data_IF_152905046189
#
_entry.id   IF_152905046189
#
_cell.length_a   1.000
_cell.length_b   1.000
_cell.length_c   1.000
_cell.angle_alpha   90.00
_cell.angle_beta   90.00
_cell.angle_gamma   90.00
#
_symmetry.space_group_name_H-M   'P 1'
#
loop_
_entity.id
_entity.type
_entity.pdbx_description
1 polymer ?
#
# COMPACT_ATOMS: atom_id res chain seq x y z
N UNK A 1 30.87 -25.68 3.20
CA UNK A 1 30.38 -26.11 4.60
C UNK A 1 28.98 -27.17 3.56
N UNK A 2 28.71 -28.53 3.83
CA UNK A 2 27.28 -29.40 2.90
C UNK A 2 26.47 -28.82 3.89
N UNK A 3 25.21 -28.56 3.29
CA UNK A 3 23.91 -27.96 3.71
C UNK A 3 23.36 -30.08 3.45
N UNK A 4 22.93 -31.11 4.18
CA UNK A 4 23.38 -32.27 3.96
C UNK A 4 21.80 -32.51 3.13
N UNK A 5 22.10 -33.00 2.23
CA UNK A 5 20.49 -33.54 1.30
C UNK A 5 19.38 -33.54 1.67
N UNK A 6 19.09 -34.39 2.93
CA UNK A 6 18.57 -34.02 4.18
C UNK A 6 17.70 -32.69 3.98
N UNK A 7 18.21 -31.65 4.42
CA UNK A 7 17.97 -30.59 5.00
C UNK A 7 17.16 -29.83 3.69
N UNK A 8 17.90 -29.49 2.71
CA UNK A 8 17.39 -29.67 1.49
C UNK A 8 16.02 -30.23 0.66
N UNK A 9 15.44 -31.88 1.35
CA UNK A 9 14.53 -32.39 1.25
C UNK A 9 13.44 -31.79 1.87
N UNK A 10 13.57 -31.45 3.00
CA UNK A 10 12.28 -30.83 3.91
C UNK A 10 12.13 -29.34 3.45
N UNK A 11 13.29 -28.36 3.32
CA UNK A 11 12.67 -26.88 3.14
C UNK A 11 11.85 -27.26 1.57
N UNK A 12 12.08 -27.96 0.39
CA UNK A 12 11.87 -28.34 -0.56
C UNK A 12 9.93 -28.32 -0.01
N UNK A 13 9.86 -30.02 0.75
CA UNK A 13 9.12 -30.30 1.32
C UNK A 13 8.31 -28.97 1.77
N UNK A 14 8.21 -28.00 2.70
CA UNK A 14 7.77 -27.22 3.01
C UNK A 14 7.36 -26.14 2.34
N UNK A 15 8.03 -25.47 1.28
CA UNK A 15 7.77 -24.74 0.34
C UNK A 15 6.67 -25.50 -0.39
N UNK A 16 6.48 -26.61 -0.76
CA UNK A 16 6.03 -27.54 -1.61
C UNK A 16 4.17 -26.92 -1.07
N UNK A 17 4.49 -27.58 0.05
CA UNK A 17 2.67 -27.85 0.88
C UNK A 17 2.41 -26.30 0.96
N UNK A 18 3.17 -25.11 1.09
CA UNK A 18 2.83 -23.75 1.72
C UNK A 18 2.10 -23.38 0.04
N UNK A 19 2.80 -23.59 -0.72
CA UNK A 19 2.50 -23.20 -2.50
C UNK A 19 1.32 -24.09 -2.65
N UNK A 20 0.53 -25.63 -2.20
CA UNK A 20 -0.45 -25.89 -2.81
C UNK A 20 -1.80 -25.43 -2.10
N UNK A 21 -1.35 -25.03 -0.18
CA UNK A 21 -1.99 -24.51 0.30
C UNK A 21 -2.69 -22.87 -0.23
N UNK A 22 -1.54 -22.27 -0.64
CA UNK A 22 -2.06 -20.84 -0.80
C UNK A 22 -2.43 -20.99 -2.47
N UNK A 23 -2.14 -22.13 -3.23
CA UNK A 23 -3.04 -22.13 -4.67
C UNK A 23 -4.49 -22.63 -4.46
N UNK A 24 -4.64 -23.50 -3.14
CA UNK A 24 -5.93 -24.24 -2.76
C UNK A 24 -7.21 -23.17 -2.83
N UNK A 25 -6.20 -21.82 -2.23
CA UNK A 25 -7.22 -20.49 -1.40
C UNK A 25 -7.32 -20.04 -2.37
N UNK A 26 -6.15 -19.28 -3.80
CA UNK A 26 -6.29 -18.73 -5.08
C UNK A 26 -7.63 -19.37 -5.74
N UNK A 27 -7.37 -20.31 -6.00
CA UNK A 27 -8.46 -21.37 -6.49
C UNK A 27 -9.89 -21.14 -6.51
N UNK A 28 -10.02 -21.52 -4.70
CA UNK A 28 -11.45 -21.22 -4.65
C UNK A 28 -11.81 -19.77 -4.15
N UNK A 29 -11.26 -18.78 -4.08
CA UNK A 29 -11.55 -17.08 -3.68
C UNK A 29 -11.72 -17.04 -5.52
N UNK A 30 -11.17 -17.50 -6.33
CA UNK A 30 -11.61 -16.77 -7.84
C UNK A 30 -12.36 -17.70 -8.40
N UNK A 31 -12.80 -19.07 -8.18
CA UNK A 31 -14.10 -20.00 -8.69
C UNK A 31 -15.28 -19.29 -7.99
N UNK A 32 -14.58 -18.93 -6.23
CA UNK A 32 -16.21 -18.22 -5.86
C UNK A 32 -16.36 -16.97 -6.42
N UNK A 33 -15.54 -16.74 -7.22
CA UNK A 33 -16.18 -14.59 -7.97
C UNK A 33 -15.87 -15.29 -9.48
N UNK A 34 -15.84 -16.25 -9.88
CA UNK A 34 -15.76 -16.32 -11.34
C UNK A 34 -16.80 -15.44 -11.93
N UNK A 35 -18.06 -15.80 -12.00
CA UNK A 35 -18.84 -14.29 -12.65
C UNK A 35 -18.47 -12.90 -12.82
N UNK A 36 -18.69 -12.46 -11.67
CA UNK A 36 -17.60 -11.40 -11.70
C UNK A 36 -16.34 -11.05 -12.59
N UNK A 37 -15.52 -12.11 -12.42
CA UNK A 37 -14.34 -12.41 -13.18
C UNK A 37 -14.62 -11.90 -14.29
N UNK A 38 -15.22 -12.71 -14.91
CA UNK A 38 -16.01 -12.65 -16.41
C UNK A 38 -16.06 -11.48 -17.12
N UNK A 39 -17.34 -11.03 -16.18
CA UNK A 39 -17.88 -9.97 -16.45
C UNK A 39 -16.89 -8.73 -16.36
N UNK A 40 -15.80 -8.36 -15.39
CA UNK A 40 -14.85 -7.14 -15.63
C UNK A 40 -13.93 -7.42 -16.71
N UNK A 41 -13.22 -9.28 -16.96
CA UNK A 41 -12.61 -9.25 -18.24
C UNK A 41 -13.04 -9.08 -19.37
N UNK A 42 -14.26 -9.00 -19.63
CA UNK A 42 -14.96 -9.12 -20.87
C UNK A 42 -15.27 -7.49 -21.42
N UNK A 43 -15.37 -6.60 -19.73
CA UNK A 43 -15.45 -4.93 -20.04
C UNK A 43 -14.25 -4.37 -20.66
N UNK A 44 -12.63 -4.74 -20.65
CA UNK A 44 -11.50 -4.74 -20.80
C UNK A 44 -11.08 -4.47 -21.93
N UNK A 45 -10.65 -3.88 -22.61
CA UNK A 45 -9.87 -4.07 -24.29
C UNK A 45 -8.72 -5.27 -24.10
N UNK A 46 -8.99 -6.13 -25.17
CA UNK A 46 -8.02 -7.10 -25.48
C UNK A 46 -6.67 -7.22 -25.09
N UNK A 47 -5.84 -6.04 -25.68
CA UNK A 47 -4.52 -5.98 -25.13
C UNK A 47 -4.32 -5.70 -23.59
N UNK A 48 -5.42 -5.18 -22.30
CA UNK A 48 -5.08 -4.87 -21.54
C UNK A 48 -5.99 -6.44 -20.69
N UNK A 49 -6.87 -6.95 -21.17
CA UNK A 49 -7.47 -8.28 -20.97
C UNK A 49 -6.07 -9.25 -20.98
N UNK A 50 -5.87 -9.40 -22.25
CA UNK A 50 -4.25 -10.34 -22.25
C UNK A 50 -3.29 -10.47 -21.29
N UNK A 51 -2.99 -8.69 -20.56
CA UNK A 51 -2.31 -8.52 -19.55
C UNK A 51 -2.77 -9.42 -18.30
N UNK A 52 -3.92 -9.25 -17.94
CA UNK A 52 -4.73 -10.35 -16.80
C UNK A 52 -4.73 -12.21 -17.07
N UNK A 53 -5.30 -12.31 -18.67
CA UNK A 53 -4.86 -13.85 -18.95
C UNK A 53 -3.65 -14.79 -19.08
N UNK A 54 -2.89 -14.08 -19.83
CA UNK A 54 -1.44 -14.96 -20.26
C UNK A 54 -0.21 -13.43 -20.01
N UNK A 55 -0.43 -12.33 -19.56
CA UNK A 55 1.02 -11.23 -19.26
C UNK A 55 1.25 -11.07 -18.01
N UNK A 56 1.44 -10.14 -18.07
CA UNK A 56 2.48 -9.30 -16.56
C UNK A 56 1.78 -8.88 -15.28
N UNK A 57 0.60 -9.13 -15.79
CA UNK A 57 -0.58 -8.45 -14.29
C UNK A 57 -0.67 -9.87 -13.80
N UNK A 58 -1.00 -11.36 -14.64
CA UNK A 58 -1.22 -12.15 -14.16
C UNK A 58 0.31 -12.72 -13.07
N UNK A 59 1.23 -12.51 -14.10
CA UNK A 59 2.72 -13.02 -13.22
C UNK A 59 3.05 -12.52 -12.04
N UNK A 60 2.89 -11.75 -11.83
CA UNK A 60 3.39 -10.55 -10.33
C UNK A 60 2.03 -10.89 -9.51
N UNK A 61 1.19 -10.89 -10.01
CA UNK A 61 0.44 -11.49 -8.90
C UNK A 61 0.37 -13.27 -8.72
N UNK A 62 0.45 -13.61 -9.07
CA UNK A 62 1.22 -15.07 -9.04
C UNK A 62 2.11 -15.52 -8.07
N UNK A 63 3.68 -14.46 -8.61
CA UNK A 63 4.63 -14.55 -7.79
C UNK A 63 4.17 -13.67 -6.42
N UNK A 64 3.59 -12.82 -6.12
CA UNK A 64 2.71 -12.53 -4.91
C UNK A 64 1.64 -13.56 -4.17
N UNK A 65 1.68 -14.97 -4.61
CA UNK A 65 0.50 -15.37 -3.90
C UNK A 65 1.81 -16.44 -3.63
N UNK A 66 2.32 -17.49 -4.42
CA UNK A 66 3.40 -18.98 -4.49
C UNK A 66 4.20 -18.75 -2.69
N UNK A 67 4.72 -17.80 -2.66
CA UNK A 67 6.07 -17.62 -1.89
C UNK A 67 5.31 -17.25 -0.44
N UNK A 68 3.89 -16.65 -0.55
CA UNK A 68 2.90 -16.04 0.43
C UNK A 68 3.36 -16.69 2.06
N UNK A 69 3.51 -16.19 3.07
CA UNK A 69 3.54 -17.05 4.39
C UNK A 69 2.54 -16.76 5.28
N UNK A 70 1.66 -15.55 4.92
CA UNK A 70 0.74 -15.77 5.40
C UNK A 70 -1.05 -15.88 4.60
N UNK A 71 -1.69 -16.73 5.18
CA UNK A 71 -2.50 -17.33 4.03
C UNK A 71 -4.11 -16.05 3.70
N UNK A 72 -3.93 -15.01 4.86
CA UNK A 72 -5.05 -14.42 4.75
C UNK A 72 -4.51 -13.43 3.68
N UNK A 73 -3.03 -13.06 3.62
CA UNK A 73 -2.89 -12.17 2.10
C UNK A 73 -2.93 -13.20 1.21
N UNK A 74 -3.17 -14.29 0.74
CA UNK A 74 -3.85 -14.75 -0.54
C UNK A 74 -4.91 -14.55 -0.47
N UNK A 75 -5.93 -14.22 0.29
CA UNK A 75 -6.94 -14.01 -0.37
C UNK A 75 -7.13 -11.87 -0.82
N UNK A 76 -6.77 -11.62 0.24
CA UNK A 76 -6.50 -10.01 -0.10
C UNK A 76 -5.96 -9.64 -1.31
N UNK A 77 -4.92 -11.16 -2.24
CA UNK A 77 -4.03 -10.51 -3.07
C UNK A 77 -4.86 -11.02 -4.20
N UNK A 78 -6.07 -11.89 -4.18
CA UNK A 78 -6.77 -12.29 -5.21
C UNK A 78 -7.71 -11.32 -5.23
N UNK A 79 -9.05 -10.55 -3.99
CA UNK A 79 -8.96 -9.08 -3.71
C UNK A 79 -8.78 -8.16 -4.78
N UNK A 80 -7.82 -7.69 -4.26
CA UNK A 80 -6.61 -6.91 -5.44
C UNK A 80 -6.96 -7.07 -6.91
N UNK A 81 -6.81 -8.58 -7.14
CA UNK A 81 -6.17 -8.53 -9.07
C UNK A 81 -7.75 -8.74 -9.11
N UNK A 82 -8.70 -8.90 -8.87
CA UNK A 82 -10.11 -9.09 -9.13
C UNK A 82 -10.63 -7.11 -8.93
N UNK A 83 -10.57 -7.21 -8.11
CA UNK A 83 -10.68 -5.21 -8.02
C UNK A 83 -9.76 -4.55 -9.23
N UNK A 84 -9.19 -4.80 -9.32
CA UNK A 84 -7.81 -4.25 -10.38
C UNK A 84 -8.81 -4.26 -11.96
N UNK A 85 -9.55 -5.38 -12.34
CA UNK A 85 -9.79 -5.51 -13.10
C UNK A 85 -10.82 -4.81 -13.36
N UNK A 86 -11.31 -4.02 -12.21
CA UNK A 86 -12.94 -3.50 -12.39
C UNK A 86 -12.23 -1.96 -13.10
N UNK A 87 -11.19 -1.59 -12.56
CA UNK A 87 -10.42 0.11 -12.69
C UNK A 87 -9.69 -0.08 -13.92
N UNK A 88 -10.02 -0.40 -15.04
CA UNK A 88 -9.27 -0.67 -16.40
C UNK A 88 -8.76 0.20 -16.78
N UNK A 89 -8.27 1.25 -16.24
CA UNK A 89 -7.14 2.33 -16.50
C UNK A 89 -6.31 2.50 -16.03
N UNK A 90 -6.14 1.44 -15.06
CA UNK A 90 -4.57 1.39 -14.13
C UNK A 90 -3.37 1.58 -14.98
N UNK A 91 -2.50 1.98 -14.69
CA UNK A 91 -0.91 1.99 -15.55
C UNK A 91 -0.35 0.61 -14.89
N UNK A 92 0.40 -0.02 -16.33
CA UNK A 92 1.20 -1.12 -16.01
C UNK A 92 2.12 -1.18 -15.02
N UNK A 93 3.01 0.41 -14.36
CA UNK A 93 3.67 0.54 -13.36
C UNK A 93 2.58 0.23 -12.24
N UNK A 94 1.39 0.85 -12.11
CA UNK A 94 0.51 1.05 -11.02
C UNK A 94 0.32 -0.69 -10.67
N UNK A 95 0.12 -1.51 -11.78
CA UNK A 95 -0.27 -2.96 -11.51
C UNK A 95 0.81 -3.79 -10.36
N UNK A 96 1.98 -3.71 -11.69
CA UNK A 96 3.09 -4.26 -10.93
C UNK A 96 3.76 -3.90 -9.60
N UNK A 97 3.76 -2.39 -9.47
CA UNK A 97 4.12 -1.55 -7.99
C UNK A 97 3.04 -2.42 -6.96
N UNK A 98 1.95 -2.48 -7.41
CA UNK A 98 0.56 -3.25 -6.31
C UNK A 98 1.03 -4.58 -6.05
N UNK A 99 1.60 -5.72 -6.51
CA UNK A 99 1.64 -6.84 -6.24
C UNK A 99 3.23 -7.02 -5.47
N UNK A 100 4.07 -6.47 -5.94
CA UNK A 100 5.21 -5.73 -5.13
C UNK A 100 5.13 -5.31 -3.83
N UNK A 101 4.60 -4.17 -3.49
CA UNK A 101 4.07 -3.66 -2.33
C UNK A 101 3.08 -4.53 -1.71
N UNK A 102 2.18 -5.26 -1.97
CA UNK A 102 1.46 -6.19 -1.18
C UNK A 102 2.60 -7.26 -0.94
N UNK A 103 3.47 -7.78 -1.62
CA UNK A 103 4.43 -9.08 -1.06
C UNK A 103 5.22 -8.04 0.27
N UNK A 104 5.29 -6.87 0.29
CA UNK A 104 6.56 -6.56 1.16
C UNK A 104 5.82 -6.38 2.33
N UNK A 105 4.54 -6.36 2.31
CA UNK A 105 3.09 -5.96 3.61
C UNK A 105 2.88 -7.10 4.27
N UNK A 106 2.90 -6.97 5.66
CA UNK A 106 2.54 -8.15 6.30
C UNK A 106 0.69 -7.96 6.62
N UNK A 107 0.22 -9.01 7.96
CA UNK A 107 -1.00 -8.55 8.07
C UNK A 107 -0.77 -7.32 8.82
N UNK A 108 -0.05 -7.05 9.80
CA UNK A 108 -0.10 -6.11 10.72
C UNK A 108 0.31 -4.64 10.41
N UNK A 109 0.99 -4.62 8.90
CA UNK A 109 1.27 -3.16 8.28
C UNK A 109 0.27 -3.07 7.59
N UNK A 110 -1.18 -3.59 7.32
CA UNK A 110 -2.12 -3.80 6.79
C UNK A 110 -3.38 -3.07 7.84
N UNK A 111 -3.06 -3.76 8.99
CA UNK A 111 -3.96 -3.60 10.02
C UNK A 111 -3.67 -1.74 10.64
N UNK A 112 -2.37 -1.76 11.09
CA UNK A 112 -2.00 -0.68 10.90
C UNK A 112 -2.04 0.98 10.15
N UNK A 113 -2.38 0.33 8.36
CA UNK A 113 -2.65 1.44 7.70
C UNK A 113 -3.98 1.47 7.62
N UNK A 114 -4.77 0.52 7.95
CA UNK A 114 -6.70 0.53 8.18
C UNK A 114 -7.11 1.33 9.57
N UNK A 115 -6.02 1.50 10.52
CA UNK A 115 -6.61 2.54 11.42
C UNK A 115 -6.30 4.43 10.91
N UNK A 116 -5.51 4.28 9.97
CA UNK A 116 -5.30 5.65 9.85
C UNK A 116 -6.79 6.12 8.54
N UNK A 117 -7.45 4.79 7.93
CA UNK A 117 -8.36 5.02 7.10
C UNK A 117 -10.21 5.43 8.03
N UNK A 118 -9.86 6.87 7.10
CA UNK A 118 -11.59 7.12 6.88
C UNK A 118 -11.88 7.03 5.96
N UNK A 119 -13.34 6.38 5.88
CA UNK A 119 -14.43 7.28 5.07
C UNK A 119 -15.26 8.57 5.10
N UNK A 120 -15.39 9.57 4.08
CA UNK A 120 -15.58 10.66 4.63
C UNK A 120 -17.00 10.65 4.05
N UNK A 121 -17.18 9.51 3.06
CA UNK A 121 -18.34 9.09 2.50
C UNK A 121 -19.83 8.94 3.23
N UNK A 122 -19.11 7.17 4.15
CA UNK A 122 -20.05 6.87 4.62
C UNK A 122 -19.90 6.90 6.78
N UNK A 123 -19.01 7.96 6.94
CA UNK A 123 -18.58 8.20 7.83
C UNK A 123 -18.14 6.98 8.87
N UNK A 124 -18.02 5.38 8.64
CA UNK A 124 -16.92 4.35 8.81
C UNK A 124 -16.19 4.36 9.29
N UNK A 125 -15.58 4.43 10.64
CA UNK A 125 -14.39 4.57 11.37
C UNK A 125 -14.44 2.76 11.45
N UNK A 126 -13.20 2.09 10.97
CA UNK A 126 -12.69 1.15 11.31
C UNK A 126 -12.91 0.43 12.81
N UNK A 127 -13.74 -0.05 13.09
CA UNK A 127 -13.52 -0.92 14.31
C UNK A 127 -12.42 -1.49 15.28
N UNK A 128 -11.37 -0.80 15.14
CA UNK A 128 -9.72 -0.86 15.91
C UNK A 128 -9.70 0.11 16.07
N UNK A 129 -8.57 -0.08 17.39
CA UNK A 129 -7.92 1.25 17.83
C UNK A 129 -6.91 0.58 18.10
N UNK A 130 -5.84 1.81 18.25
CA UNK A 130 -4.23 1.41 18.79
C UNK A 130 -3.93 0.80 19.93
N UNK A 131 -4.50 0.93 21.19
CA UNK A 131 -5.09 0.31 22.24
C UNK A 131 -4.91 -1.43 21.92
N UNK A 132 -5.55 -1.83 21.30
CA UNK A 132 -6.48 -3.08 21.01
C UNK A 132 -5.48 -3.37 20.11
N UNK A 133 -4.77 -2.89 19.01
CA UNK A 133 -3.92 -3.23 17.96
C UNK A 133 -2.41 -3.63 19.06
N UNK A 134 -2.48 -2.79 20.23
CA UNK A 134 -0.70 -2.85 21.07
C UNK A 134 -1.22 -4.05 21.73
N UNK A 135 -2.29 -4.23 22.10
CA UNK A 135 -2.38 -5.37 23.55
C UNK A 135 -2.78 -6.84 22.60
N UNK A 136 -3.14 -6.81 21.47
CA UNK A 136 -3.44 -8.20 20.88
C UNK A 136 -2.29 -8.71 19.94
N UNK A 137 -1.39 -7.95 19.30
CA UNK A 137 -0.47 -7.92 18.44
C UNK A 137 0.82 -8.21 19.34
N UNK A 138 1.03 -7.86 20.57
CA UNK A 138 1.93 -7.83 21.69
C UNK A 138 3.41 -6.87 20.75
N UNK A 139 2.74 -5.91 20.16
CA UNK A 139 3.64 -4.83 19.98
C UNK A 139 3.57 -3.71 20.72
N UNK A 140 5.15 -3.36 21.11
CA UNK A 140 5.30 -1.68 21.43
C UNK A 140 4.91 -0.37 21.02
N UNK A 141 5.47 0.61 21.38
CA UNK A 141 5.01 2.12 20.49
C UNK A 141 6.27 2.26 19.47
N UNK A 142 7.73 1.84 19.37
CA UNK A 142 8.76 1.40 18.69
C UNK A 142 8.51 0.88 17.69
N UNK A 143 7.69 -0.76 18.10
CA UNK A 143 7.55 -1.01 16.51
C UNK A 143 6.03 -0.96 15.90
N UNK A 144 5.59 -0.11 16.81
CA UNK A 144 4.48 0.98 15.92
C UNK A 144 4.57 1.97 14.60
N UNK A 145 5.78 2.55 15.74
CA UNK A 145 6.68 3.76 14.74
C UNK A 145 7.58 3.06 13.76
N UNK A 146 7.91 1.86 13.69
CA UNK A 146 8.90 1.69 12.50
C UNK A 146 7.72 1.08 11.46
N UNK A 147 6.73 0.41 11.70
CA UNK A 147 5.67 0.22 11.02
C UNK A 147 4.98 1.26 10.10
N UNK A 148 4.85 2.50 10.79
CA UNK A 148 4.28 3.81 9.80
C UNK A 148 5.25 3.88 9.30
N UNK A 149 6.33 4.35 9.76
CA UNK A 149 7.51 4.44 8.81
C UNK A 149 7.62 3.48 7.19
N UNK A 150 7.54 2.71 7.74
CA UNK A 150 7.74 1.88 6.61
C UNK A 150 6.48 1.90 6.19
N UNK A 151 5.09 2.42 5.81
CA UNK A 151 3.74 2.78 5.19
C UNK A 151 4.33 3.64 4.26
N UNK A 152 5.12 4.80 4.83
CA UNK A 152 5.10 5.90 4.61
C UNK A 152 6.63 5.52 3.75
N UNK A 153 7.09 5.70 3.56
CA UNK A 153 8.13 4.79 2.34
C UNK A 153 7.63 4.01 1.66
N UNK A 154 6.21 3.54 1.28
CA UNK A 154 5.77 2.88 0.43
C UNK A 154 4.64 3.91 -0.06
N UNK A 155 4.68 5.05 0.50
CA UNK A 155 3.41 6.52 0.03
C UNK A 155 2.71 5.75 0.56
N UNK A 156 2.14 5.05 1.49
CA UNK A 156 0.80 4.58 1.97
C UNK A 156 0.20 5.43 3.33
N UNK A 157 0.81 5.76 4.14
CA UNK A 157 1.11 7.41 4.53
C UNK A 157 1.57 8.47 4.64
N UNK A 158 1.45 9.33 5.11
CA UNK A 158 2.29 10.64 5.03
C UNK A 158 2.22 11.14 6.65
N UNK A 159 3.83 11.94 6.98
CA UNK A 159 4.00 12.47 8.13
C UNK A 159 3.57 13.63 7.96
N UNK A 160 2.78 14.39 9.17
CA UNK A 160 2.74 15.78 9.10
C UNK A 160 4.15 16.72 9.60
N UNK A 161 4.84 15.96 10.17
CA UNK A 161 6.04 16.62 10.82
C UNK A 161 6.98 16.88 9.28
N UNK A 162 6.92 15.73 8.45
CA UNK A 162 7.20 15.77 7.40
C UNK A 162 7.07 16.66 6.07
N UNK A 163 6.02 17.13 6.20
CA UNK A 163 4.83 18.34 5.19
C UNK A 163 4.94 19.23 6.08
N UNK A 164 5.19 20.00 7.10
CA UNK A 164 5.66 20.72 8.01
C UNK A 164 7.01 21.37 7.70
N UNK A 165 7.80 20.21 7.56
CA UNK A 165 9.15 20.46 7.05
C UNK A 165 9.23 20.75 5.80
N UNK A 166 9.01 20.10 4.89
CA UNK A 166 8.87 20.84 3.28
C UNK A 166 8.36 22.40 2.96
N UNK A 167 7.27 22.38 3.66
CA UNK A 167 6.47 23.77 3.96
C UNK A 167 7.57 25.01 4.17
N UNK A 168 8.34 24.29 5.55
CA UNK A 168 9.18 25.40 5.98
C UNK A 168 10.48 25.85 5.25
N UNK A 169 10.88 24.63 4.53
CA UNK A 169 12.30 24.40 4.05
C UNK A 169 11.81 25.42 2.27
N UNK A 170 10.67 25.31 1.40
CA UNK A 170 9.95 26.19 0.50
C UNK A 170 10.23 27.32 1.01
N UNK A 171 9.58 27.92 2.42
CA UNK A 171 9.61 29.28 2.84
C UNK A 171 11.13 29.93 3.22
N UNK A 172 11.66 29.56 3.36
CA UNK A 172 13.18 29.16 3.59
C UNK A 172 14.14 29.69 1.90
N UNK A 173 13.37 29.08 1.24
CA UNK A 173 14.07 29.05 0.32
C UNK A 173 13.88 30.32 -0.93
N UNK A 174 12.62 30.65 -0.62
CA UNK A 174 11.70 31.34 -1.18
C UNK A 174 12.10 33.08 -0.42
N UNK A 175 12.57 32.88 0.77
CA UNK A 175 13.10 34.02 1.43
C UNK A 175 14.52 34.36 1.02
N UNK A 176 14.98 32.81 1.09
CA UNK A 176 16.63 33.54 0.21
C UNK A 176 16.98 33.67 -1.09
N UNK A 177 16.03 33.73 -1.72
CA UNK A 177 15.89 33.69 -3.26
C UNK A 177 15.78 35.23 -3.48
N UNK A 178 14.46 35.82 -2.65
CA UNK A 178 14.33 36.64 -2.33
C UNK A 178 15.39 37.79 -2.11
N UNK A 179 15.91 37.64 -1.25
CA UNK A 179 16.84 37.96 -0.19
C UNK A 179 18.61 38.66 -1.39
N UNK A 180 18.69 37.49 -2.36
CA UNK A 180 19.77 37.02 -3.40
C UNK A 180 19.37 37.78 -4.23
N UNK A 181 17.93 38.41 -4.81
CA UNK A 181 17.22 39.19 -5.99
C UNK A 181 17.52 40.42 -5.76
N UNK A 182 17.98 40.94 -4.43
CA UNK A 182 18.05 42.42 -3.99
C UNK A 182 19.29 42.75 -4.01
N UNK A 183 20.21 42.00 -3.79
CA UNK A 183 21.71 42.16 -3.68
C UNK A 183 22.13 43.06 -4.77
N UNK A 184 22.76 44.04 -4.91
CA UNK A 184 23.03 45.09 -6.18
C UNK A 184 22.38 45.42 -6.35
N UNK A 185 20.75 46.10 -5.71
CA UNK A 185 19.44 46.53 -6.66
C UNK A 185 19.90 48.19 -5.50
N UNK A 186 19.94 49.39 -6.19
CA UNK A 186 20.15 50.93 -5.36
C UNK A 186 19.65 50.81 -4.46
N UNK A 187 18.17 50.47 -4.06
CA UNK A 187 17.06 50.64 -3.04
C UNK A 187 16.53 49.04 -2.39
N UNK A 188 17.76 47.96 -1.70
CA UNK A 188 17.51 46.27 -1.18
C UNK A 188 16.29 46.86 -0.36
N UNK A 189 15.40 45.89 -0.76
CA UNK A 189 14.12 45.73 0.07
C UNK A 189 14.48 44.21 1.14
N UNK A 190 14.45 44.75 2.35
CA UNK A 190 14.57 43.39 3.21
C UNK A 190 13.07 42.73 3.36
N UNK A 191 13.62 41.48 2.66
CA UNK A 191 12.32 40.52 2.69
C UNK A 191 11.39 40.16 3.92
N UNK A 192 10.23 40.46 4.35
CA UNK A 192 9.63 39.76 5.64
C UNK A 192 10.51 38.36 5.58
N UNK A 193 10.20 38.25 7.34
CA UNK A 193 10.67 36.81 7.88
C UNK A 193 9.96 35.80 7.58
N UNK A 194 10.34 34.23 7.10
CA UNK A 194 9.52 33.64 6.72
C UNK A 194 8.98 32.94 7.92
N UNK A 195 7.37 32.49 7.93
CA UNK A 195 6.58 32.22 8.40
C UNK A 195 6.87 30.61 8.88
N UNK A 196 7.54 30.01 9.62
CA UNK A 196 7.88 28.98 9.69
C UNK A 196 6.79 28.30 10.28
N UNK A 197 6.13 26.92 10.37
CA UNK A 197 5.50 25.92 10.75
C UNK A 197 5.92 25.38 12.16
N UNK A 198 5.47 25.45 13.45
CA UNK A 198 6.19 24.82 14.41
C UNK A 198 6.04 23.42 14.10
N UNK A 199 6.93 22.47 14.39
CA UNK A 199 7.21 21.01 14.28
C UNK A 199 7.02 20.62 15.58
N UNK A 200 6.33 19.32 15.49
CA UNK A 200 5.98 19.25 16.97
C UNK A 200 7.03 17.72 17.39
N UNK A 201 7.34 17.56 18.65
CA UNK A 201 8.10 16.08 19.09
C UNK A 201 7.57 15.03 18.59
N UNK A 202 5.90 15.09 18.95
CA UNK A 202 5.60 13.55 18.22
C UNK A 202 4.59 14.10 16.85
N UNK A 203 4.97 12.72 15.86
CA UNK A 203 4.60 12.43 15.00
C UNK A 203 2.68 12.16 14.50
N UNK A 204 2.09 13.09 13.56
CA UNK A 204 0.96 11.81 13.48
C UNK A 204 0.80 11.89 12.26
N UNK A 205 0.38 11.19 11.31
CA UNK A 205 0.09 10.54 9.80
C UNK A 205 -1.27 10.49 9.26
N UNK A 206 -1.36 10.63 8.43
CA UNK A 206 -2.85 10.60 7.80
C UNK A 206 -2.07 9.27 6.43
N UNK A 207 -3.51 9.19 6.22
CA UNK A 207 -3.46 8.07 5.41
C UNK A 207 -3.64 8.96 3.37
N UNK A 208 -3.03 8.17 2.54
CA UNK A 208 -2.34 9.13 1.15
C UNK A 208 -3.94 8.39 0.13
N UNK A 209 -3.86 9.39 -0.92
CA UNK A 209 -4.95 8.48 -2.00
C UNK A 209 -4.69 7.13 -1.83
N UNK A 210 -2.95 6.66 -2.25
CA UNK A 210 -2.69 5.48 -2.84
C UNK A 210 -2.77 4.15 -1.62
N UNK A 211 -2.70 4.72 -0.26
CA UNK A 211 -2.99 4.40 0.80
C UNK A 211 -4.77 3.72 1.09
N UNK A 212 -5.66 4.97 0.42
CA UNK A 212 -6.82 4.70 0.88
C UNK A 212 -7.03 3.71 -0.60
N UNK A 213 -6.41 3.46 -2.19
CA UNK A 213 -6.94 3.00 -3.02
C UNK A 213 -6.52 1.27 -2.71
N UNK A 214 -5.14 1.32 -1.84
CA UNK A 214 -4.56 0.03 -1.67
C UNK A 214 -5.92 -0.91 -0.97
N UNK A 215 -5.98 0.31 0.14
CA UNK A 215 -7.38 -0.82 0.85
C UNK A 215 -8.71 -1.20 0.48
N UNK A 216 -9.21 -0.12 -0.47
CA UNK A 216 -9.87 -0.48 -1.31
C UNK A 216 -9.32 -1.69 -2.12
N UNK A 217 -8.40 -2.03 -3.16
CA UNK A 217 -8.56 -2.72 -3.78
C UNK A 217 -8.25 -4.28 -3.14
N UNK A 218 -7.78 -4.36 -2.10
CA UNK A 218 -7.76 -5.31 -1.14
C UNK A 218 -9.02 -6.05 -0.25
N UNK A 219 -10.18 -4.86 -0.79
CA UNK A 219 -11.32 -5.16 0.03
C UNK A 219 -11.85 -6.72 -0.58
N UNK A 220 -12.88 -7.54 0.20
CA UNK A 220 -13.71 -8.42 -0.35
C UNK A 220 -14.09 -7.65 -1.85
N UNK A 221 -14.60 -9.00 -2.36
CA UNK A 221 -15.03 -8.62 -4.07
C UNK A 221 -16.52 -8.26 -3.57
N UNK A 222 -17.04 -7.36 -4.21
CA UNK A 222 -18.68 -6.93 -4.11
C UNK A 222 -18.64 -6.69 -5.42
N UNK A 223 -20.49 -7.62 -6.06
CA UNK A 223 -20.84 -6.57 -6.66
C UNK A 223 -20.75 -5.33 -7.23
N UNK A 224 -20.53 -4.55 -8.68
CA UNK A 224 -20.69 -3.36 -8.54
C UNK A 224 -22.12 -3.11 -7.95
N UNK A 225 -22.37 -1.99 -6.96
CA UNK A 225 -23.53 -1.29 -6.54
C UNK A 225 -23.46 -0.28 -7.97
N UNK A 226 -24.60 -0.14 -8.42
CA UNK A 226 -24.81 0.58 -9.40
C UNK A 226 -25.03 2.07 -8.96
N UNK A 227 -23.90 2.67 -9.79
CA UNK A 227 -24.07 4.16 -9.50
C UNK A 227 -25.22 5.24 -9.66
#
# INVERSE_FOLDING_TARGET
GAVAPSALGLVFGYRMRRTERNLIILIDKLSSSIEIVNERLDSLETTVRDKYTNGSYRDAFLDSVVDENEPEKVSRNVNAFINCMAHGNASDSFVLTLFDDLSRLNRLDIRVLKLHYHNPITEHMVDDSFDRLIQEEGIDYSEYGTIREKLCRLGLLESKNEEKREKNLEAVQDAVSELLSQLGKKNPKIPKPPRLQRISTSDSYSITSLGRRYLELIRPVQEAVPA
#
